data_IF_131233664120
#
_entry.id   IF_131233664120
#
_cell.length_a   1.000
_cell.length_b   1.000
_cell.length_c   1.000
_cell.angle_alpha   90.00
_cell.angle_beta   90.00
_cell.angle_gamma   90.00
#
_symmetry.space_group_name_H-M   'P 1'
#
loop_
_entity.id
_entity.type
_entity.pdbx_description
1 polymer ?
#
# COMPACT_ATOMS: atom_id res chain seq x y z
N UNK A 1 -42.96 -15.54 -4.53
CA UNK A 1 -42.23 -15.42 -2.64
C UNK A 1 -40.84 -15.71 -3.13
N UNK A 2 -39.99 -15.48 -4.06
CA UNK A 2 -38.78 -15.42 -4.89
C UNK A 2 -37.57 -14.97 -3.09
N UNK A 3 -36.78 -15.58 -2.77
CA UNK A 3 -36.01 -15.22 -1.78
C UNK A 3 -35.21 -13.89 -2.19
N UNK A 4 -35.02 -13.17 -0.66
CA UNK A 4 -33.93 -12.21 -1.05
C UNK A 4 -32.34 -12.30 -1.13
N UNK A 5 -31.69 -12.65 -2.35
CA UNK A 5 -30.96 -13.14 -2.13
C UNK A 5 -29.79 -11.85 -2.30
N UNK A 6 -30.74 -10.89 -2.46
CA UNK A 6 -29.77 -9.44 -2.20
C UNK A 6 -28.97 -8.94 -0.97
N UNK A 7 -30.07 -9.10 0.60
CA UNK A 7 -29.79 -9.04 1.58
C UNK A 7 -28.54 -9.89 1.99
N UNK A 8 -28.87 -11.32 1.53
CA UNK A 8 -27.91 -12.46 1.83
C UNK A 8 -26.15 -12.58 1.22
N UNK A 9 -26.54 -11.45 -0.12
CA UNK A 9 -25.17 -11.10 -0.60
C UNK A 9 -24.37 -10.20 0.26
N UNK A 10 -24.86 -8.88 0.42
CA UNK A 10 -24.50 -8.08 1.13
C UNK A 10 -23.93 -7.93 2.66
N UNK A 11 -25.13 -9.37 2.96
CA UNK A 11 -24.49 -9.96 4.70
C UNK A 11 -23.16 -10.67 4.35
N UNK A 12 -22.70 -11.60 3.04
CA UNK A 12 -21.80 -12.32 3.14
C UNK A 12 -20.30 -11.27 2.33
N UNK A 13 -20.89 -10.16 1.64
CA UNK A 13 -19.66 -9.25 1.20
C UNK A 13 -18.70 -8.56 2.69
N UNK A 14 -20.42 -8.08 3.16
CA UNK A 14 -19.53 -7.07 4.93
C UNK A 14 -18.92 -8.42 5.98
N UNK A 15 -19.22 -9.30 5.65
CA UNK A 15 -18.66 -10.26 6.53
C UNK A 15 -17.29 -10.50 6.29
N UNK A 16 -16.90 -10.80 4.70
CA UNK A 16 -15.54 -11.20 3.98
C UNK A 16 -14.85 -9.77 4.50
N UNK A 17 -15.22 -8.73 3.98
CA UNK A 17 -14.38 -7.16 4.23
C UNK A 17 -14.06 -7.16 5.89
N UNK A 18 -14.58 -8.05 6.72
CA UNK A 18 -14.43 -7.82 8.27
C UNK A 18 -13.36 -8.69 8.57
N UNK A 19 -13.74 -10.07 7.96
CA UNK A 19 -12.63 -10.82 8.44
C UNK A 19 -11.60 -10.82 7.44
N UNK A 20 -11.17 -10.40 6.33
CA UNK A 20 -10.06 -9.83 5.50
C UNK A 20 -9.32 -8.82 6.42
N UNK A 21 -9.72 -7.73 7.01
CA UNK A 21 -9.35 -6.72 7.40
C UNK A 21 -8.66 -7.58 9.01
N UNK A 22 -9.56 -8.07 9.76
CA UNK A 22 -8.95 -8.77 11.05
C UNK A 22 -7.48 -9.56 10.87
N UNK A 23 -8.25 -10.59 9.90
CA UNK A 23 -7.09 -11.78 9.17
C UNK A 23 -5.18 -10.66 9.11
N UNK A 24 -5.48 -9.40 8.39
CA UNK A 24 -4.98 -8.34 8.25
C UNK A 24 -4.11 -8.55 9.42
N UNK A 25 -4.88 -7.94 10.64
CA UNK A 25 -4.54 -7.55 12.45
C UNK A 25 -3.74 -8.87 12.70
N UNK A 26 -3.90 -9.91 12.69
CA UNK A 26 -3.37 -10.92 13.32
C UNK A 26 -2.15 -11.14 12.07
N UNK A 27 -1.79 -11.38 11.19
CA UNK A 27 -0.82 -10.71 10.52
C UNK A 27 0.04 -9.81 10.80
N UNK A 28 -0.16 -8.60 11.34
CA UNK A 28 0.30 -7.84 11.44
C UNK A 28 1.25 -7.84 12.69
N UNK A 29 0.18 -8.43 13.79
CA UNK A 29 0.89 -8.89 14.88
C UNK A 29 1.78 -9.89 15.32
N UNK A 30 1.84 -11.04 14.14
CA UNK A 30 2.80 -12.29 13.96
C UNK A 30 4.43 -11.81 13.25
N UNK A 31 3.92 -10.88 12.69
CA UNK A 31 5.16 -10.08 11.87
C UNK A 31 5.66 -9.08 13.57
N UNK A 32 5.24 -8.65 14.59
CA UNK A 32 5.66 -7.56 15.20
C UNK A 32 6.15 -9.04 17.08
N UNK A 33 6.22 -10.40 16.19
CA UNK A 33 6.90 -11.08 17.32
C UNK A 33 5.61 -11.44 17.74
N UNK A 34 4.39 -11.62 17.72
CA UNK A 34 3.59 -11.79 18.72
C UNK A 34 3.65 -11.27 19.84
N UNK A 35 3.27 -9.93 20.43
CA UNK A 35 3.54 -9.07 21.47
C UNK A 35 2.43 -9.27 22.45
N UNK A 36 2.44 -9.49 23.53
CA UNK A 36 1.23 -10.17 24.20
C UNK A 36 0.22 -8.71 24.54
N UNK A 37 -1.40 -9.23 24.66
CA UNK A 37 -2.08 -8.28 24.20
C UNK A 37 -2.02 -7.00 25.64
N UNK A 38 -1.30 -7.91 26.70
CA UNK A 38 -1.29 -6.94 27.93
C UNK A 38 -0.12 -5.57 27.96
N UNK A 39 1.24 -5.99 27.39
CA UNK A 39 1.97 -5.20 26.87
C UNK A 39 1.65 -4.13 25.87
N UNK A 40 0.71 -4.91 24.44
CA UNK A 40 0.19 -3.58 23.64
C UNK A 40 -0.95 -2.66 24.47
N UNK A 41 -1.77 -2.97 25.13
CA UNK A 41 -2.41 -2.40 26.13
C UNK A 41 -1.41 -1.11 27.22
N UNK A 42 -0.57 -1.35 27.53
CA UNK A 42 0.46 -0.82 28.19
C UNK A 42 1.43 0.33 27.56
N UNK A 43 1.67 -0.21 26.13
CA UNK A 43 1.91 0.59 25.34
C UNK A 43 1.04 1.39 24.76
N UNK A 44 -0.02 1.23 24.26
CA UNK A 44 -1.09 2.01 23.92
C UNK A 44 -1.30 3.33 24.78
N UNK A 45 -1.50 2.86 26.26
CA UNK A 45 -2.52 3.50 27.08
C UNK A 45 -3.80 3.79 27.06
N UNK A 46 -4.48 3.69 26.03
CA UNK A 46 -6.29 3.99 25.45
C UNK A 46 -6.61 2.95 25.40
N UNK A 47 -5.96 1.71 25.21
CA UNK A 47 -7.32 0.43 25.17
C UNK A 47 -6.41 -0.99 25.61
N UNK A 48 -7.70 -1.82 26.49
CA UNK A 48 -7.63 -2.65 27.41
C UNK A 48 -7.05 -4.07 26.68
N UNK A 49 -6.73 -4.79 27.24
CA UNK A 49 -6.07 -5.73 26.81
C UNK A 49 -7.26 -6.65 26.29
N UNK A 50 -8.35 -6.62 26.43
CA UNK A 50 -9.32 -7.56 26.39
C UNK A 50 -9.94 -6.96 25.19
N UNK A 51 -10.01 -5.65 24.80
CA UNK A 51 -10.33 -4.60 23.63
C UNK A 51 -9.37 -5.04 22.49
N UNK A 52 -8.44 -4.99 22.58
CA UNK A 52 -7.65 -5.62 21.54
C UNK A 52 -7.26 -7.01 21.21
N UNK A 53 -8.11 -7.36 22.10
CA UNK A 53 -8.09 -9.48 22.20
C UNK A 53 -9.46 -9.43 21.21
N UNK A 54 -10.34 -8.96 21.54
CA UNK A 54 -11.86 -9.21 20.78
C UNK A 54 -12.04 -8.38 19.66
N UNK A 55 -10.87 -7.12 19.47
CA UNK A 55 -10.48 -6.50 17.55
C UNK A 55 -10.36 -7.85 16.71
N UNK A 56 -10.06 -8.98 17.47
CA UNK A 56 -9.08 -9.77 16.39
C UNK A 56 -10.59 -11.07 16.04
N UNK A 57 -11.65 -10.62 16.54
CA UNK A 57 -12.62 -11.96 17.17
C UNK A 57 -13.62 -12.08 15.77
N UNK A 58 -13.42 -11.12 14.32
CA UNK A 58 -14.09 -10.83 13.37
C UNK A 58 -15.60 -10.53 13.50
N UNK A 59 -16.12 -10.81 14.52
CA UNK A 59 -17.88 -10.24 14.32
C UNK A 59 -18.31 -9.10 14.47
N UNK A 60 -17.43 -8.11 14.24
CA UNK A 60 -17.64 -6.70 13.95
C UNK A 60 -16.04 -6.10 13.45
N UNK A 61 -16.03 -5.34 12.40
CA UNK A 61 -15.20 -4.48 12.41
C UNK A 61 -14.98 -3.26 13.54
N UNK A 62 -13.48 -3.62 13.72
CA UNK A 62 -13.04 -2.45 15.14
C UNK A 62 -13.18 -1.45 15.05
N UNK A 63 -13.10 -0.24 16.03
CA UNK A 63 -12.95 0.51 16.04
C UNK A 63 -11.66 1.70 15.66
N UNK A 64 -11.97 2.62 14.76
CA UNK A 64 -10.21 3.27 14.34
C UNK A 64 -9.40 3.36 15.52
N UNK A 65 -9.83 4.21 16.76
CA UNK A 65 -8.88 4.06 17.72
C UNK A 65 -8.40 3.01 18.48
N UNK A 66 -9.08 1.71 18.09
CA UNK A 66 -8.98 0.37 18.64
C UNK A 66 -7.52 -0.36 17.98
N UNK A 67 -8.12 -0.02 16.10
CA UNK A 67 -7.05 -0.28 15.53
C UNK A 67 -5.71 0.54 15.13
N UNK A 68 -5.41 1.68 15.38
CA UNK A 68 -4.73 2.51 15.64
C UNK A 68 -3.65 2.02 16.97
N UNK A 69 -4.52 2.16 18.04
CA UNK A 69 -3.44 1.24 19.37
C UNK A 69 -2.88 -0.19 19.14
N UNK A 70 -3.69 -1.04 18.22
CA UNK A 70 -2.95 -2.12 18.25
C UNK A 70 -2.37 -1.99 16.88
N UNK A 71 -2.04 -1.41 15.54
CA UNK A 71 -1.29 -1.11 14.80
C UNK A 71 0.11 -0.48 15.81
N UNK A 72 -0.32 0.53 16.21
CA UNK A 72 1.10 1.23 16.79
C UNK A 72 1.98 0.45 17.99
N UNK A 73 1.25 -0.47 18.54
CA UNK A 73 1.71 -1.57 19.53
C UNK A 73 2.08 -2.82 18.78
N UNK A 74 2.22 -2.73 17.32
CA UNK A 74 3.07 -3.77 16.51
C UNK A 74 3.89 -2.87 15.69
N UNK A 75 4.21 -1.60 15.49
CA UNK A 75 5.02 -1.08 14.65
C UNK A 75 4.57 -0.74 13.43
N UNK A 76 3.09 -1.07 13.32
CA UNK A 76 2.94 -1.02 11.79
C UNK A 76 2.28 0.46 11.15
N UNK A 77 2.17 0.65 9.93
CA UNK A 77 2.34 2.17 9.42
C UNK A 77 0.82 2.53 9.79
N UNK A 78 0.12 3.64 10.15
CA UNK A 78 -0.57 4.04 10.76
C UNK A 78 -1.95 4.81 9.71
N UNK A 79 -1.02 5.31 8.47
CA UNK A 79 -1.74 5.62 7.46
C UNK A 79 -2.36 4.27 6.54
N UNK A 80 -1.07 3.47 6.20
CA UNK A 80 -1.80 2.35 5.57
C UNK A 80 -2.84 1.84 6.22
N UNK A 81 -2.89 1.51 7.66
CA UNK A 81 -4.21 0.76 8.29
C UNK A 81 -4.98 1.54 8.39
N UNK A 82 -5.17 2.86 8.19
CA UNK A 82 -6.49 3.83 8.61
C UNK A 82 -7.04 3.84 6.74
N UNK A 83 -6.35 3.72 6.02
CA UNK A 83 -6.87 3.67 4.33
C UNK A 83 -7.94 2.22 4.24
N UNK A 84 -7.28 1.34 4.87
CA UNK A 84 -7.62 -0.10 5.00
C UNK A 84 -8.90 -0.70 5.48
N UNK A 85 -8.54 0.44 7.10
CA UNK A 85 -10.16 0.48 7.84
C UNK A 85 -10.91 1.17 7.18
N UNK A 86 -10.53 2.56 6.16
CA UNK A 86 -11.66 3.32 6.09
C UNK A 86 -12.65 2.61 5.01
N UNK A 87 -11.89 1.40 3.81
CA UNK A 87 -12.35 0.33 2.79
C UNK A 87 -13.57 -0.44 3.35
N UNK A 88 -12.76 -1.31 4.28
CA UNK A 88 -13.83 -1.91 5.61
C UNK A 88 -14.64 -1.57 5.99
N UNK A 89 -14.55 0.03 5.95
CA UNK A 89 -15.89 0.36 7.21
C UNK A 89 -16.65 0.99 5.76
N UNK A 90 -16.59 1.13 4.32
CA UNK A 90 -17.36 1.63 3.41
C UNK A 90 -18.37 0.09 2.83
N UNK A 91 -17.54 -0.83 2.75
CA UNK A 91 -17.87 -2.10 2.57
C UNK A 91 -18.91 -2.59 3.60
N UNK A 92 -18.43 -2.24 5.07
CA UNK A 92 -19.29 -2.66 6.11
C UNK A 92 -20.29 -2.13 6.32
N UNK A 93 -20.81 -1.02 5.69
CA UNK A 93 -21.82 0.10 6.18
C UNK A 93 -23.45 -0.40 5.84
N UNK A 94 -24.06 -0.01 6.52
CA UNK A 94 -25.38 -0.52 5.79
C UNK A 94 -25.82 0.10 5.07
N UNK A 95 -26.34 0.08 4.12
CA UNK A 95 -27.65 0.04 3.10
C UNK A 95 -28.25 1.34 3.42
N UNK A 96 -28.53 2.48 3.91
CA UNK A 96 -29.81 3.24 3.70
C UNK A 96 -31.20 2.38 3.47
N UNK A 97 -31.59 1.61 4.28
CA UNK A 97 -33.49 1.48 4.13
C UNK A 97 -34.14 2.34 3.61
N UNK A 98 -34.20 2.85 1.92
CA UNK A 98 -34.48 3.51 1.74
C UNK A 98 -36.20 3.97 2.66
N UNK A 99 -36.64 4.80 3.54
CA UNK A 99 -37.39 4.75 4.17
C UNK A 99 -39.05 5.17 3.59
N UNK A 100 -39.69 4.06 2.71
CA UNK A 100 -41.04 4.12 2.67
C UNK A 100 -41.61 4.36 3.39
N UNK A 101 -42.17 5.59 3.28
CA UNK A 101 -43.70 6.44 3.46
C UNK A 101 -44.09 5.47 4.54
N UNK A 102 -44.49 6.08 5.45
CA UNK A 102 -45.17 5.94 6.70
C UNK A 102 -45.65 7.14 6.73
N UNK A 103 -46.94 6.84 6.72
CA UNK A 103 -48.51 7.81 6.82
C UNK A 103 -47.96 8.65 8.04
N UNK A 104 -48.32 9.98 8.21
CA UNK A 104 -49.11 10.57 8.77
C UNK A 104 -50.51 10.31 9.71
N UNK A 105 -50.23 10.28 11.27
CA UNK A 105 -51.46 10.03 12.31
C UNK A 105 -52.83 10.72 11.66
N UNK A 106 -53.39 10.21 10.39
CA UNK A 106 -55.35 11.10 10.89
C UNK A 106 -55.63 11.12 11.97
N UNK A 107 -56.42 12.41 12.32
CA UNK A 107 -56.73 12.50 13.36
C UNK A 107 -57.70 11.82 14.17
N UNK A 108 -57.78 12.04 15.15
CA UNK A 108 -59.22 12.07 16.30
C UNK A 108 -59.64 13.18 17.21
N UNK A 109 -60.90 13.19 17.46
CA UNK A 109 -60.88 14.59 17.65
C UNK A 109 -60.61 15.00 19.33
N UNK A 110 -61.12 16.18 19.37
CA UNK A 110 -60.84 16.95 20.94
C UNK A 110 -62.62 16.54 21.46
N UNK A 111 -62.34 16.52 23.24
CA UNK A 111 -63.45 16.90 23.66
C UNK A 111 -62.63 18.35 24.98
N UNK A 112 -63.41 19.59 24.85
CA UNK A 112 -63.81 19.92 25.69
C UNK A 112 -63.13 20.47 26.97
N UNK A 113 -62.65 21.81 27.00
CA UNK A 113 -62.20 22.40 28.32
C UNK A 113 -62.70 22.27 29.55
N UNK A 114 -62.29 22.18 30.82
CA UNK A 114 -62.34 23.05 31.86
C UNK A 114 -61.79 22.53 32.96
N UNK A 115 -60.33 23.28 33.28
CA UNK A 115 -60.13 23.21 35.37
C UNK A 115 -61.30 23.81 36.02
N UNK A 116 -61.65 23.14 37.61
CA UNK A 116 -61.03 24.17 38.25
C UNK A 116 -59.99 23.58 39.97
N UNK A 117 -59.74 24.30 40.33
CA UNK A 117 -58.27 24.07 41.53
C UNK A 117 -59.15 23.85 42.71
N UNK A 118 -58.91 23.46 43.72
CA UNK A 118 -59.25 22.60 44.72
C UNK A 118 -59.60 22.56 46.38
N UNK A 119 -59.70 21.80 47.31
CA UNK A 119 -58.86 21.74 48.84
C UNK A 119 -58.24 20.96 49.13
N UNK A 120 -57.55 20.89 50.21
CA UNK A 120 -56.83 20.43 51.13
C UNK A 120 -57.53 19.90 52.42
N UNK A 121 -57.19 19.43 53.29
CA UNK A 121 -56.30 18.22 53.79
C UNK A 121 -56.47 16.58 54.23
N UNK A 122 -55.31 16.19 54.94
CA UNK A 122 -54.85 15.10 56.10
C UNK A 122 -55.07 13.56 55.20
N UNK A 123 -54.50 12.64 55.72
CA UNK A 123 -53.39 12.87 56.83
C UNK A 123 -52.46 11.71 56.49
N UNK A 124 -50.71 11.77 57.23
CA UNK A 124 -50.23 10.45 57.58
C UNK A 124 -50.21 9.34 56.72
N UNK A 125 -48.91 8.64 56.76
CA UNK A 125 -48.47 7.83 57.72
C UNK A 125 -46.69 7.25 56.76
N UNK A 126 -46.05 7.00 57.48
CA UNK A 126 -44.29 7.63 57.66
C UNK A 126 -43.97 5.57 57.27
N UNK A 127 -43.17 5.73 56.16
CA UNK A 127 -41.25 5.50 57.08
C UNK A 127 -40.06 5.69 56.36
N UNK A 128 -39.16 6.37 56.48
CA UNK A 128 -37.71 6.26 56.09
C UNK A 128 -36.88 5.37 55.34
N UNK A 129 -36.66 5.75 54.80
CA UNK A 129 -35.00 5.50 53.92
C UNK A 129 -33.98 6.50 53.85
N UNK A 130 -32.63 6.76 54.74
CA UNK A 130 -31.77 7.43 54.66
C UNK A 130 -30.78 6.59 54.33
N UNK A 131 -29.25 7.02 53.89
CA UNK A 131 -28.48 8.83 54.05
C UNK A 131 -26.82 8.08 53.88
N UNK A 132 -26.18 8.78 53.18
CA UNK A 132 -26.91 10.37 52.50
C UNK A 132 -25.56 10.11 50.87
N UNK A 133 -25.49 10.89 50.61
CA UNK A 133 -25.17 12.54 50.39
C UNK A 133 -23.79 13.19 50.84
N UNK A 134 -23.15 13.51 49.62
CA UNK A 134 -22.27 14.80 49.43
C UNK A 134 -21.61 14.68 47.70
N UNK A 135 -22.89 16.13 47.39
CA UNK A 135 -22.45 17.30 45.97
C UNK A 135 -21.08 18.17 46.76
N UNK A 136 -20.48 18.32 46.00
CA UNK A 136 -19.90 19.86 46.56
C UNK A 136 -19.46 20.53 45.13
N UNK A 137 -19.92 21.32 44.53
CA UNK A 137 -20.11 22.35 43.42
C UNK A 137 -19.92 23.42 44.21
N UNK A 138 -18.79 24.22 44.01
CA UNK A 138 -18.80 26.10 44.05
C UNK A 138 -18.06 26.47 43.35
N UNK A 139 -18.23 27.45 42.35
CA UNK A 139 -17.39 28.33 41.69
C UNK A 139 -16.95 29.71 42.63
N UNK A 140 -16.39 30.90 41.89
CA UNK A 140 -16.06 31.99 42.26
C UNK A 140 -14.94 32.27 42.95
N UNK A 141 -14.24 33.07 42.90
CA UNK A 141 -14.35 34.58 41.76
C UNK A 141 -12.72 35.16 41.78
N UNK A 142 -12.46 36.16 40.91
CA UNK A 142 -11.15 36.70 40.63
C UNK A 142 -11.10 37.85 41.71
N UNK A 143 -9.71 38.32 41.15
CA UNK A 143 -9.01 39.52 41.75
C UNK A 143 -7.73 39.71 41.30
N UNK A 144 -7.24 40.90 40.97
CA UNK A 144 -6.02 40.95 40.23
C UNK A 144 -4.79 41.37 41.04
N UNK A 145 -3.52 41.25 40.36
CA UNK A 145 -2.31 41.89 41.02
C UNK A 145 -1.24 41.24 39.56
N UNK A 146 -0.76 42.62 38.78
CA UNK A 146 -0.10 42.79 37.77
C UNK A 146 1.54 43.04 38.71
N UNK A 147 2.60 41.78 37.81
CA UNK A 147 3.99 42.32 37.70
C UNK A 147 4.12 42.21 36.43
N UNK A 148 5.14 43.18 35.33
CA UNK A 148 5.70 43.39 34.17
C UNK A 148 6.74 42.64 33.98
N UNK A 149 6.45 41.77 32.80
CA UNK A 149 8.04 41.03 32.70
C UNK A 149 8.26 40.21 31.24
N UNK A 150 8.41 40.87 30.06
CA UNK A 150 9.37 40.31 28.98
C UNK A 150 8.59 39.30 28.19
N UNK A 151 8.20 39.67 26.89
CA UNK A 151 7.31 38.77 25.97
C UNK A 151 7.77 37.50 25.66
N UNK A 152 7.46 36.60 24.75
CA UNK A 152 7.90 36.16 23.68
C UNK A 152 5.94 35.86 22.85
N UNK A 153 6.45 36.65 21.58
CA UNK A 153 4.92 36.57 20.96
C UNK A 153 5.45 34.96 20.00
N UNK A 154 4.39 34.10 20.28
CA UNK A 154 4.04 32.60 19.65
C UNK A 154 2.77 32.94 18.79
N UNK A 155 2.62 32.82 17.30
CA UNK A 155 1.32 33.21 17.01
C UNK A 155 0.71 31.29 17.24
N UNK A 156 -0.60 31.50 17.63
CA UNK A 156 -1.44 30.60 17.13
C UNK A 156 -2.02 30.39 15.59
N UNK A 157 -1.07 29.33 15.28
CA UNK A 157 -1.54 28.88 13.73
C UNK A 157 -2.53 27.71 13.84
N UNK A 158 -3.42 27.87 13.58
CA UNK A 158 -4.33 26.48 13.51
C UNK A 158 -3.72 26.19 12.29
N UNK A 159 -2.87 24.76 12.02
CA UNK A 159 -2.20 23.98 11.09
C UNK A 159 -3.48 22.83 11.02
N UNK A 160 -3.59 22.59 10.43
CA UNK A 160 -4.57 21.27 9.91
C UNK A 160 -3.54 20.82 9.20
N UNK A 161 -2.30 20.34 9.37
CA UNK A 161 -1.58 19.06 9.20
C UNK A 161 -2.11 18.03 8.94
N UNK A 162 -2.07 16.92 7.96
CA UNK A 162 -2.11 16.01 7.57
C UNK A 162 -1.32 15.13 8.69
N UNK A 163 -2.04 14.24 9.48
CA UNK A 163 -0.87 13.24 10.18
C UNK A 163 -0.77 11.75 9.93
N UNK A 164 0.21 11.93 8.41
CA UNK A 164 0.82 11.03 8.36
C UNK A 164 2.32 11.11 8.79
N UNK A 165 2.47 10.25 9.66
CA UNK A 165 4.12 9.92 10.33
C UNK A 165 4.97 9.64 9.29
N UNK A 166 6.34 10.11 9.46
CA UNK A 166 7.40 9.68 8.53
C UNK A 166 7.40 8.26 8.38
N UNK A 167 7.67 7.67 7.41
CA UNK A 167 8.79 6.83 7.08
C UNK A 167 9.97 6.82 7.57
N UNK A 168 10.47 6.46 9.00
CA UNK A 168 12.11 7.14 9.24
C UNK A 168 12.91 6.40 8.51
N UNK A 169 13.39 6.52 7.55
CA UNK A 169 14.17 6.11 7.09
C UNK A 169 15.65 5.89 7.83
N UNK A 170 16.38 4.71 8.08
CA UNK A 170 17.42 4.48 8.66
C UNK A 170 18.72 5.46 8.02
N UNK A 171 19.18 6.80 8.35
CA UNK A 171 19.97 7.30 8.41
C UNK A 171 21.43 7.02 8.83
N UNK A 172 21.91 6.37 8.04
CA UNK A 172 23.57 5.38 8.03
C UNK A 172 24.29 7.74 7.99
N UNK A 173 25.45 7.98 8.85
CA UNK A 173 26.24 9.21 8.33
C UNK A 173 26.64 9.49 7.78
N UNK A 174 26.99 8.30 6.24
CA UNK A 174 26.88 8.62 4.87
C UNK A 174 25.82 9.44 4.23
N UNK A 175 24.61 9.36 4.30
CA UNK A 175 23.50 9.48 3.52
C UNK A 175 23.71 11.21 4.04
N UNK A 176 24.25 12.16 4.85
CA UNK A 176 23.89 12.88 5.15
C UNK A 176 25.32 13.93 4.15
N UNK A 177 25.98 13.21 3.65
CA UNK A 177 27.22 13.73 2.98
C UNK A 177 26.84 13.57 1.27
N UNK A 178 25.85 12.74 1.03
CA UNK A 178 25.50 12.25 0.02
C UNK A 178 24.44 13.17 -0.47
N UNK A 179 23.49 13.87 0.43
CA UNK A 179 22.37 14.72 0.44
C UNK A 179 22.78 16.57 0.16
N UNK A 180 23.79 16.82 -0.39
CA UNK A 180 24.09 18.13 -0.67
C UNK A 180 25.17 17.87 -1.88
N UNK A 181 25.65 17.15 -2.69
CA UNK A 181 25.74 16.63 -4.09
C UNK A 181 24.64 17.21 -5.06
N UNK A 182 24.32 18.35 -5.48
CA UNK A 182 23.20 18.96 -6.74
C UNK A 182 23.00 17.12 -7.54
N UNK A 183 21.92 16.63 -7.60
CA UNK A 183 21.76 15.51 -8.57
C UNK A 183 22.34 15.66 -10.42
N UNK A 184 23.18 15.95 -10.65
CA UNK A 184 23.57 16.25 -11.98
C UNK A 184 22.69 15.43 -13.11
N UNK A 185 21.99 15.60 -14.30
CA UNK A 185 21.55 14.84 -15.22
C UNK A 185 22.45 13.63 -15.51
N UNK A 186 22.51 12.34 -15.67
CA UNK A 186 23.45 12.00 -16.10
C UNK A 186 24.24 11.52 -17.54
N UNK A 187 25.36 11.80 -17.30
CA UNK A 187 26.13 12.76 -18.64
C UNK A 187 26.04 11.35 -19.54
N UNK A 188 25.31 11.80 -20.97
CA UNK A 188 24.86 10.48 -21.62
C UNK A 188 26.67 10.43 -22.47
N UNK A 189 26.87 9.40 -22.10
CA UNK A 189 28.09 9.25 -22.59
C UNK A 189 27.39 8.17 -24.14
N UNK A 190 28.43 9.01 -25.39
CA UNK A 190 28.17 8.22 -26.14
C UNK A 190 28.97 6.69 -26.58
N UNK A 191 27.97 5.59 -26.36
CA UNK A 191 28.93 4.28 -26.80
C UNK A 191 28.87 4.03 -27.62
N UNK A 192 30.57 3.87 -27.98
CA UNK A 192 31.50 3.83 -29.13
C UNK A 192 31.52 2.37 -28.54
N UNK A 193 30.06 1.64 -29.19
CA UNK A 193 30.68 -0.09 -29.50
C UNK A 193 30.64 -0.32 -30.36
N UNK A 194 32.33 -1.03 -31.05
CA UNK A 194 32.22 -1.37 -32.71
C UNK A 194 31.11 -1.86 -33.08
N UNK A 195 30.44 -1.85 -33.88
CA UNK A 195 29.82 -2.17 -34.47
C UNK A 195 30.32 -3.72 -35.34
N UNK A 196 30.43 -4.98 -34.54
CA UNK A 196 29.73 -6.39 -34.76
C UNK A 196 28.38 -6.91 -35.52
N UNK A 197 28.25 -6.63 -36.78
CA UNK A 197 26.94 -6.82 -36.63
C UNK A 197 26.27 -8.57 -37.14
N UNK A 198 26.20 -8.89 -35.73
CA UNK A 198 25.81 -10.40 -35.27
C UNK A 198 24.37 -9.83 -36.30
N UNK A 199 23.66 -10.77 -36.89
CA UNK A 199 22.28 -11.29 -37.63
C UNK A 199 21.14 -10.80 -36.18
N UNK A 200 20.72 -9.99 -36.76
CA UNK A 200 19.40 -9.63 -35.51
C UNK A 200 18.60 -10.45 -35.51
N UNK A 201 18.76 -11.42 -34.23
CA UNK A 201 17.90 -12.22 -33.77
C UNK A 201 16.59 -12.17 -32.90
N UNK A 202 15.63 -12.17 -33.56
CA UNK A 202 14.32 -11.98 -33.37
C UNK A 202 14.19 -11.84 -31.61
N UNK A 203 14.59 -11.41 -30.82
CA UNK A 203 14.15 -11.26 -29.18
C UNK A 203 12.99 -12.41 -28.82
N UNK A 204 13.68 -13.34 -27.94
CA UNK A 204 12.85 -14.31 -27.61
C UNK A 204 12.66 -14.65 -26.12
N UNK A 205 12.03 -14.98 -25.13
CA UNK A 205 12.20 -15.39 -23.63
C UNK A 205 12.37 -16.87 -24.18
N UNK A 206 13.47 -17.01 -22.76
CA UNK A 206 14.46 -18.55 -22.36
C UNK A 206 13.83 -18.99 -21.25
N UNK A 207 13.10 -18.32 -20.02
CA UNK A 207 12.69 -18.74 -18.94
C UNK A 207 12.90 -17.87 -17.71
N UNK A 208 12.67 -18.16 -16.38
CA UNK A 208 12.62 -17.62 -15.54
C UNK A 208 14.30 -18.16 -14.81
N UNK A 209 15.03 -17.63 -14.35
CA UNK A 209 15.89 -18.11 -13.64
C UNK A 209 15.98 -18.03 -12.12
N UNK A 210 15.42 -16.96 -11.80
CA UNK A 210 14.90 -16.33 -10.56
C UNK A 210 13.79 -15.84 -10.10
N UNK A 211 13.26 -15.82 -8.93
CA UNK A 211 12.49 -15.17 -8.44
C UNK A 211 11.29 -15.58 -7.28
N UNK A 212 11.74 -14.25 -6.17
CA UNK A 212 11.02 -14.09 -4.69
C UNK A 212 9.92 -12.92 -4.25
N UNK A 213 9.44 -13.03 -3.32
CA UNK A 213 8.15 -11.98 -2.55
C UNK A 213 8.12 -12.29 -1.34
N UNK A 214 8.94 -11.50 -0.70
CA UNK A 214 8.51 -12.00 1.09
C UNK A 214 8.00 -10.64 1.30
N UNK A 215 7.62 -10.93 2.88
CA UNK A 215 7.31 -9.56 3.40
C UNK A 215 8.90 -9.33 4.75
N UNK A 216 9.35 -8.79 4.27
CA UNK A 216 11.10 -9.27 4.76
C UNK A 216 11.60 -7.54 4.47
N UNK A 217 11.99 -7.14 6.16
CA UNK A 217 13.00 -6.06 6.36
C UNK A 217 13.98 -6.01 6.71
N UNK A 218 14.92 -6.04 5.16
CA UNK A 218 16.70 -6.21 5.18
C UNK A 218 17.35 -5.32 3.96
N UNK A 219 18.17 -4.84 3.95
CA UNK A 219 18.81 -4.11 3.34
C UNK A 219 19.38 -4.39 1.66
N UNK A 220 18.83 -5.89 1.78
CA UNK A 220 19.21 -6.53 0.21
C UNK A 220 19.36 -8.57 0.22
N UNK A 221 18.13 -8.80 -0.14
CA UNK A 221 18.39 -10.29 -0.66
C UNK A 221 19.27 -10.72 -2.01
N UNK A 222 19.52 -12.25 -1.49
CA UNK A 222 19.77 -12.88 -2.37
C UNK A 222 19.55 -14.14 -3.11
N UNK A 223 18.38 -13.86 -4.54
CA UNK A 223 17.88 -15.32 -5.21
C UNK A 223 18.83 -16.10 -5.64
N UNK A 224 18.72 -17.51 -5.22
CA UNK A 224 19.40 -18.78 -5.93
C UNK A 224 18.57 -18.68 -7.14
N UNK A 225 19.70 -19.54 -7.86
CA UNK A 225 19.51 -19.65 -9.45
C UNK A 225 18.78 -21.09 -9.47
N UNK A 226 17.46 -20.53 -10.05
CA UNK A 226 16.82 -21.79 -10.22
C UNK A 226 16.38 -22.88 -11.47
N UNK A 227 16.91 -22.04 -12.29
CA UNK A 227 17.11 -22.35 -14.10
C UNK A 227 18.42 -21.60 -14.64
N UNK A 228 19.07 -22.40 -15.17
CA UNK A 228 20.32 -22.06 -15.55
C UNK A 228 19.77 -21.32 -16.50
N UNK A 229 21.18 -20.03 -16.89
CA UNK A 229 21.19 -19.37 -17.46
C UNK A 229 22.27 -19.47 -18.71
N UNK A 230 21.89 -19.03 -19.69
CA UNK A 230 22.64 -19.19 -21.03
C UNK A 230 23.81 -17.88 -21.37
N UNK A 231 25.35 -18.17 -21.31
CA UNK A 231 25.97 -17.35 -21.96
C UNK A 231 25.51 -16.49 -23.05
N UNK A 232 25.83 -15.37 -23.03
CA UNK A 232 25.50 -14.51 -24.05
C UNK A 232 24.27 -13.60 -23.78
N UNK A 233 22.83 -14.43 -23.13
CA UNK A 233 21.33 -13.92 -23.16
C UNK A 233 21.26 -12.56 -22.04
N UNK A 234 20.41 -12.20 -22.28
CA UNK A 234 19.78 -10.75 -21.11
C UNK A 234 18.93 -11.25 -20.04
N UNK A 235 19.26 -10.80 -19.07
CA UNK A 235 18.69 -10.87 -17.71
C UNK A 235 17.76 -9.68 -17.44
N UNK A 236 16.22 -9.83 -17.62
CA UNK A 236 15.79 -8.43 -17.21
C UNK A 236 14.99 -8.91 -15.34
N UNK A 237 15.48 -7.76 -14.75
CA UNK A 237 15.23 -7.63 -13.23
C UNK A 237 13.94 -7.02 -12.89
N UNK A 238 12.59 -7.63 -12.59
CA UNK A 238 11.90 -6.47 -12.82
C UNK A 238 11.54 -6.96 -10.80
N UNK A 239 11.00 -5.58 -10.48
CA UNK A 239 10.47 -5.66 -9.17
C UNK A 239 10.07 -4.68 -8.71
N UNK A 240 9.50 -4.71 -7.45
CA UNK A 240 8.72 -3.89 -6.51
C UNK A 240 8.73 -3.84 -5.15
N UNK A 241 9.40 -2.41 -4.78
CA UNK A 241 9.57 -2.21 -3.03
C UNK A 241 8.62 -1.32 -2.73
N UNK A 242 7.96 -1.77 -1.34
CA UNK A 242 7.14 -1.51 -0.92
C UNK A 242 7.28 -0.53 0.44
N UNK A 243 6.47 0.60 0.71
CA UNK A 243 7.30 1.69 1.48
C UNK A 243 8.63 1.72 1.62
N UNK A 244 9.49 1.89 0.43
CA UNK A 244 11.06 1.92 0.40
C UNK A 244 11.50 3.69 0.76
N UNK A 245 12.45 3.50 0.88
CA UNK A 245 13.11 4.84 1.02
C UNK A 245 14.25 5.14 -0.06
N UNK A 246 14.09 6.17 -0.14
CA UNK A 246 14.93 6.80 -1.31
C UNK A 246 16.62 6.49 -1.11
N UNK A 247 17.05 6.00 -2.22
CA UNK A 247 18.65 5.60 -2.15
C UNK A 247 18.97 4.63 -3.27
N UNK A 248 19.87 4.25 -3.44
CA UNK A 248 20.39 3.41 -4.67
C UNK A 248 19.96 1.97 -4.74
N UNK A 249 18.86 1.40 -5.42
CA UNK A 249 18.83 -0.20 -5.82
C UNK A 249 19.77 -0.43 -6.83
N UNK A 250 20.68 -1.55 -6.44
CA UNK A 250 21.35 -2.05 -7.16
C UNK A 250 21.37 -3.70 -7.17
N UNK A 251 21.39 -4.03 -8.32
CA UNK A 251 21.45 -5.26 -8.97
C UNK A 251 22.98 -5.80 -9.39
N UNK A 252 23.51 -7.51 -9.21
CA UNK A 252 24.68 -8.00 -8.98
C UNK A 252 24.18 -9.51 -9.37
N UNK A 253 25.49 -10.47 -9.49
CA UNK A 253 25.10 -11.70 -9.66
C UNK A 253 26.54 -12.47 -8.78
N UNK A 254 26.52 -13.65 -8.52
CA UNK A 254 27.45 -13.91 -8.40
C UNK A 254 28.37 -14.00 -9.08
N UNK A 255 28.67 -13.62 -10.73
CA UNK A 255 29.05 -13.41 -11.48
C UNK A 255 29.89 -12.23 -11.66
N UNK A 256 29.38 -10.74 -11.37
CA UNK A 256 29.70 -10.09 -11.41
C UNK A 256 29.18 -9.31 -12.44
N UNK A 257 28.18 -9.23 -13.17
CA UNK A 257 27.65 -9.12 -14.58
C UNK A 257 27.18 -7.51 -14.37
N UNK A 258 27.09 -6.78 -15.12
CA UNK A 258 26.62 -5.77 -15.05
C UNK A 258 24.97 -5.22 -14.95
N UNK A 259 24.66 -5.18 -14.26
CA UNK A 259 23.13 -4.74 -14.18
C UNK A 259 22.94 -2.89 -14.13
N UNK A 260 22.18 -2.47 -15.50
CA UNK A 260 22.23 -0.90 -15.58
C UNK A 260 20.16 -1.02 -15.14
N UNK A 261 19.61 0.39 -14.63
CA UNK A 261 18.58 0.63 -14.75
C UNK A 261 17.78 1.05 -15.68
N UNK A 262 16.91 0.60 -16.29
CA UNK A 262 16.40 0.46 -17.42
C UNK A 262 14.67 1.12 -17.30
N UNK A 263 14.17 1.17 -16.00
CA UNK A 263 13.09 2.05 -15.71
C UNK A 263 12.95 2.32 -13.66
N UNK A 264 12.68 3.46 -13.43
CA UNK A 264 13.02 3.69 -11.94
C UNK A 264 11.65 4.55 -11.89
N UNK A 265 10.66 3.89 -10.93
CA UNK A 265 9.17 4.77 -10.58
C UNK A 265 8.78 4.62 -9.34
N UNK A 266 8.50 5.85 -8.42
CA UNK A 266 8.23 5.73 -7.26
C UNK A 266 6.66 6.24 -6.99
N UNK A 267 6.05 5.68 -6.89
CA UNK A 267 4.56 6.39 -6.15
C UNK A 267 4.11 7.07 -4.97
N UNK A 268 3.37 7.90 -4.75
CA UNK A 268 2.79 8.85 -4.03
C UNK A 268 2.90 8.27 -2.08
N UNK A 269 2.80 6.98 -2.49
CA UNK A 269 2.55 6.12 -0.98
C UNK A 269 4.58 5.41 -1.07
N UNK A 270 5.51 5.64 -1.66
CA UNK A 270 6.51 4.76 -1.45
C UNK A 270 6.71 3.49 -2.30
N UNK A 271 5.69 2.93 -2.99
CA UNK A 271 5.72 1.68 -3.88
C UNK A 271 6.85 2.36 -5.20
N UNK A 272 7.98 1.24 -4.78
CA UNK A 272 8.77 1.62 -6.41
C UNK A 272 8.90 0.72 -6.86
N UNK A 273 7.98 0.94 -8.53
CA UNK A 273 8.94 -0.34 -9.29
C UNK A 273 9.79 0.23 -10.22
N UNK A 274 10.44 -0.52 -10.86
CA UNK A 274 11.88 -0.85 -11.10
C UNK A 274 11.70 -2.17 -12.03
N UNK A 275 12.96 -1.53 -12.80
CA UNK A 275 13.17 -2.85 -14.42
C UNK A 275 14.62 -2.20 -14.85
N UNK A 276 15.70 -3.44 -14.06
CA UNK A 276 17.01 -3.61 -14.36
C UNK A 276 17.50 -4.54 -15.51
N UNK A 277 18.41 -4.20 -16.25
CA UNK A 277 18.67 -5.27 -17.09
C UNK A 277 20.29 -5.14 -17.52
N UNK A 278 20.94 -6.62 -17.61
CA UNK A 278 21.87 -6.93 -18.02
C UNK A 278 22.37 -7.69 -19.07
N UNK A 279 22.90 -7.45 -20.23
CA UNK A 279 23.05 -7.44 -21.89
C UNK A 279 24.57 -8.74 -21.48
N UNK A 280 24.37 -9.55 -22.28
CA UNK A 280 25.62 -10.89 -22.75
C UNK A 280 26.01 -10.97 -21.21
N UNK A 281 25.25 -11.84 -20.07
CA UNK A 281 25.83 -12.36 -19.47
C UNK A 281 26.78 -13.36 -19.37
N UNK A 282 27.08 -14.01 -18.32
CA UNK A 282 28.14 -15.03 -18.12
C UNK A 282 26.91 -15.82 -18.04
N UNK A 283 27.40 -17.65 -18.24
CA UNK A 283 26.49 -18.54 -17.45
C UNK A 283 26.32 -18.50 -16.25
N UNK A 284 24.74 -18.68 -15.49
CA UNK A 284 25.02 -18.76 -14.47
C UNK A 284 24.11 -19.94 -13.86
N UNK A 285 24.25 -21.13 -12.69
CA UNK A 285 24.17 -22.19 -12.52
C UNK A 285 23.58 -22.42 -11.27
N UNK A 286 23.00 -23.34 -10.52
CA UNK A 286 22.85 -23.95 -9.32
C UNK A 286 23.15 -23.26 -8.05
N UNK A 287 24.48 -23.30 -8.13
CA UNK A 287 25.41 -22.54 -7.80
C UNK A 287 25.56 -21.05 -7.72
N UNK A 288 25.31 -20.33 -8.23
CA UNK A 288 25.38 -18.44 -8.13
C UNK A 288 23.88 -18.05 -7.94
N UNK A 289 24.02 -17.04 -7.60
CA UNK A 289 22.71 -15.91 -6.93
C UNK A 289 22.38 -14.69 -7.84
N UNK A 290 21.32 -14.24 -7.50
CA UNK A 290 21.26 -12.61 -7.77
C UNK A 290 21.01 -12.15 -7.03
N UNK A 291 21.62 -11.44 -6.26
CA UNK A 291 21.62 -10.28 -5.37
C UNK A 291 21.33 -8.77 -5.47
N UNK A 292 20.04 -8.43 -4.81
CA UNK A 292 19.30 -7.32 -4.73
C UNK A 292 19.30 -6.17 -3.95
N UNK A 293 20.28 -5.07 -3.59
CA UNK A 293 20.46 -4.50 -2.53
C UNK A 293 19.41 -3.03 -2.70
N UNK A 294 18.93 -2.63 -1.51
CA UNK A 294 18.11 -1.15 -1.39
C UNK A 294 17.92 -0.64 -0.17
N UNK A 295 18.17 0.53 0.41
CA UNK A 295 18.31 1.23 1.69
C UNK A 295 17.06 0.66 2.96
N UNK A 296 16.00 0.53 2.14
CA UNK A 296 15.11 0.14 3.05
C UNK A 296 13.49 -0.35 2.12
N UNK A 297 12.97 -1.42 2.33
CA UNK A 297 12.01 -1.48 2.39
C UNK A 297 11.03 -2.86 3.22
N UNK A 298 9.82 -2.32 3.12
CA UNK A 298 8.84 -3.50 3.96
C UNK A 298 8.16 -4.99 3.59
N UNK A 299 8.95 -4.90 2.10
CA UNK A 299 8.87 -6.08 1.61
C UNK A 299 8.84 -5.69 -0.27
N UNK A 300 9.54 -7.04 -1.00
CA UNK A 300 9.90 -6.80 -2.16
C UNK A 300 9.23 -8.00 -2.57
N UNK A 301 8.89 -8.04 -3.95
CA UNK A 301 8.85 -8.72 -5.13
C UNK A 301 9.56 -8.61 -6.08
N UNK A 302 10.55 -10.25 -6.40
CA UNK A 302 11.80 -9.24 -7.71
C UNK A 302 11.41 -10.86 -8.55
N UNK A 303 11.45 -10.67 -9.72
CA UNK A 303 11.09 -11.47 -10.99
C UNK A 303 12.87 -11.44 -12.03
N UNK A 304 12.97 -12.57 -12.03
CA UNK A 304 14.27 -12.33 -12.74
C UNK A 304 13.87 -13.02 -14.15
N UNK A 305 13.94 -12.59 -15.56
CA UNK A 305 13.24 -13.26 -16.85
C UNK A 305 14.30 -13.55 -17.61
N UNK A 306 15.12 -14.48 -18.62
CA UNK A 306 16.17 -14.40 -19.46
C UNK A 306 15.30 -14.59 -20.91
N UNK A 307 15.91 -13.63 -21.49
CA UNK A 307 15.82 -13.17 -23.14
C UNK A 307 17.17 -13.36 -23.48
N UNK A 308 17.10 -14.07 -24.88
CA UNK A 308 17.86 -14.02 -26.00
C UNK A 308 17.62 -13.09 -27.45
N UNK A 309 19.06 -12.43 -27.56
CA UNK A 309 19.03 -11.96 -28.92
C UNK A 309 18.78 -10.41 -28.41
N UNK A 310 19.02 -9.92 -27.27
CA UNK A 310 18.73 -8.55 -26.51
C UNK A 310 20.01 -8.24 -26.06
N UNK A 311 20.62 -7.03 -26.96
CA UNK A 311 21.82 -5.99 -26.52
C UNK A 311 21.53 -4.91 -26.22
N UNK A 312 20.48 -3.69 -26.17
CA UNK A 312 20.10 -2.78 -25.51
C UNK A 312 18.51 -2.47 -24.87
N UNK A 313 18.68 -1.64 -24.53
CA UNK A 313 17.59 -0.43 -24.07
C UNK A 313 17.44 0.32 -25.33
N UNK A 314 16.11 0.36 -25.83
CA UNK A 314 15.70 1.87 -26.44
C UNK A 314 15.06 3.07 -26.60
N UNK A 315 13.79 2.59 -25.52
CA UNK A 315 13.10 3.30 -24.84
C UNK A 315 12.63 2.92 -23.97
N UNK A 316 11.77 3.60 -23.02
CA UNK A 316 11.41 3.21 -21.85
C UNK A 316 10.02 4.78 -21.18
N UNK A 317 8.65 3.75 -20.66
CA UNK A 317 8.18 4.63 -20.09
C UNK A 317 7.36 4.10 -18.92
N UNK A 318 6.86 5.06 -17.96
CA UNK A 318 6.10 4.60 -16.53
C UNK A 318 4.94 5.65 -16.29
N UNK A 319 4.47 5.47 -15.52
CA UNK A 319 2.99 6.01 -14.54
C UNK A 319 2.33 5.20 -13.46
N UNK A 320 2.05 5.84 -12.40
CA UNK A 320 1.40 5.39 -11.31
C UNK A 320 0.22 5.71 -11.39
N UNK A 321 -0.96 5.29 -10.75
CA UNK A 321 -2.01 5.80 -10.37
C UNK A 321 -2.90 4.97 -9.13
N UNK A 322 -3.48 6.20 -8.59
CA UNK A 322 -4.29 5.43 -6.90
C UNK A 322 -5.28 4.72 -7.00
N UNK A 323 -5.78 4.59 -6.07
CA UNK A 323 -7.05 3.26 -6.00
C UNK A 323 -8.25 3.76 -6.21
N UNK A 324 -9.20 2.75 -7.71
CA UNK A 324 -10.31 3.22 -7.68
C UNK A 324 -10.11 3.75 -9.76
N UNK A 325 -8.58 3.73 -10.01
CA UNK A 325 -8.38 3.77 -11.45
C UNK A 325 -8.56 2.40 -11.93
N UNK A 326 -9.89 2.50 -13.35
CA UNK A 326 -10.32 1.25 -13.77
C UNK A 326 -9.36 0.90 -14.99
N UNK A 327 -8.30 1.70 -15.11
CA UNK A 327 -7.20 1.14 -16.00
C UNK A 327 -5.58 2.07 -16.10
N UNK A 328 -4.47 1.18 -16.29
CA UNK A 328 -3.33 1.66 -16.48
C UNK A 328 -2.55 2.21 -17.57
N UNK A 329 -1.72 2.69 -18.14
CA UNK A 329 -1.20 3.25 -18.95
C UNK A 329 0.56 3.85 -18.54
N UNK A 330 1.37 3.56 -19.30
CA UNK A 330 2.69 4.31 -19.34
C UNK A 330 2.51 5.67 -19.81
N UNK A 331 1.52 5.94 -20.48
CA UNK A 331 1.22 6.88 -21.32
C UNK A 331 1.13 8.20 -21.24
N UNK A 332 2.03 9.14 -20.63
CA UNK A 332 1.97 10.35 -20.68
C UNK A 332 3.17 10.93 -21.72
N UNK A 333 4.14 10.19 -21.68
CA UNK A 333 4.95 10.69 -22.81
C UNK A 333 5.13 9.49 -23.77
N UNK A 334 5.31 10.05 -24.68
CA UNK A 334 5.58 8.97 -25.86
C UNK A 334 6.68 8.32 -26.27
N UNK A 335 6.52 6.59 -26.20
CA UNK A 335 7.14 5.72 -25.79
C UNK A 335 7.17 5.17 -27.56
N UNK A 336 8.42 5.54 -28.54
CA UNK A 336 8.40 4.93 -29.34
C UNK A 336 8.87 3.40 -29.33
N UNK A 337 8.76 2.99 -30.18
CA UNK A 337 8.87 1.52 -30.51
C UNK A 337 9.32 1.04 -31.97
N UNK A 338 9.75 -0.16 -32.14
CA UNK A 338 9.76 -0.47 -33.75
C UNK A 338 9.31 -1.94 -33.80
N UNK A 339 9.17 -2.28 -35.56
CA UNK A 339 8.32 -4.22 -35.38
C UNK A 339 9.96 -4.85 -35.12
N UNK A 340 9.35 -5.52 -34.17
CA UNK A 340 10.48 -6.87 -33.74
C UNK A 340 11.18 -6.64 -32.76
N UNK A 341 10.69 -4.96 -32.09
CA UNK A 341 11.48 -4.46 -30.68
C UNK A 341 10.89 -5.46 -29.58
N UNK A 342 12.02 -5.99 -28.83
CA UNK A 342 11.05 -6.93 -27.03
C UNK A 342 10.49 -5.45 -26.09
N UNK A 343 9.36 -5.72 -25.60
CA UNK A 343 8.74 -4.81 -24.78
C UNK A 343 8.30 -6.02 -23.76
N UNK A 344 8.85 -5.03 -22.54
CA UNK A 344 9.03 -5.43 -21.32
C UNK A 344 8.12 -5.15 -20.03
N UNK A 345 6.98 -4.95 -19.62
CA UNK A 345 6.22 -4.64 -18.66
C UNK A 345 6.41 -5.17 -17.29
N UNK A 346 6.39 -4.42 -16.43
CA UNK A 346 6.22 -4.83 -15.09
C UNK A 346 4.94 -3.81 -14.24
N UNK A 347 3.89 -4.20 -13.54
CA UNK A 347 3.26 -3.89 -12.72
C UNK A 347 3.34 -4.06 -11.13
N UNK A 348 3.45 -3.19 -10.78
CA UNK A 348 3.31 -3.43 -9.41
C UNK A 348 2.15 -2.53 -8.76
N UNK A 349 1.05 -3.23 -7.99
CA UNK A 349 -0.10 -2.98 -7.42
C UNK A 349 -0.51 -3.58 -5.77
N UNK A 350 -1.04 -2.64 -5.59
CA UNK A 350 -1.57 -3.19 -3.89
C UNK A 350 -3.33 -3.11 -3.91
N UNK A 351 -3.30 -4.15 -2.69
CA UNK A 351 -5.13 -3.86 -2.29
C UNK A 351 -5.76 -4.46 -3.19
N UNK A 352 -5.69 -5.35 -4.16
CA UNK A 352 -7.02 -5.86 -5.21
C UNK A 352 -7.07 -6.97 -5.91
N UNK A 353 -7.79 -7.27 -7.21
CA UNK A 353 -7.08 -8.09 -7.30
C UNK A 353 -6.24 -7.82 -8.56
N UNK A 354 -5.37 -8.71 -9.12
CA UNK A 354 -4.29 -8.59 -10.17
C UNK A 354 -4.98 -7.96 -11.38
N UNK A 355 -3.49 -6.99 -11.59
CA UNK A 355 -3.50 -6.21 -13.00
C UNK A 355 -3.96 -7.36 -13.67
N UNK A 356 -4.43 -6.61 -14.78
CA UNK A 356 -4.70 -7.42 -16.44
C UNK A 356 -4.34 -6.57 -17.50
N UNK A 357 -2.92 -6.83 -18.53
CA UNK A 357 -2.87 -6.25 -19.74
C UNK A 357 -3.95 -6.58 -20.35
N UNK A 358 -3.66 -5.57 -21.42
CA UNK A 358 -4.68 -6.12 -23.13
C UNK A 358 -4.51 -7.11 -23.13
N UNK A 359 -4.84 -7.80 -24.43
CA UNK A 359 -4.65 -8.97 -25.12
C UNK A 359 -3.85 -8.03 -26.20
N UNK A 360 -2.24 -9.10 -26.22
CA UNK A 360 -1.24 -8.85 -27.22
C UNK A 360 0.27 -9.42 -26.19
N UNK A 361 0.00 -9.14 -24.96
CA UNK A 361 1.22 -9.30 -23.94
C UNK A 361 1.02 -10.92 -22.95
N UNK A 362 2.10 -11.20 -23.56
CA UNK A 362 2.42 -12.91 -22.93
C UNK A 362 2.99 -12.66 -21.29
N UNK A 363 2.04 -12.91 -20.43
CA UNK A 363 2.57 -12.76 -18.48
C UNK A 363 2.91 -13.80 -18.59
N UNK A 364 4.33 -13.60 -17.80
CA UNK A 364 5.48 -14.44 -17.13
C UNK A 364 5.20 -14.04 -15.75
N UNK A 365 5.07 -13.51 -15.07
CA UNK A 365 4.49 -13.92 -13.93
C UNK A 365 3.84 -13.41 -13.33
N UNK A 366 3.35 -13.60 -11.84
CA UNK A 366 2.14 -12.91 -10.94
C UNK A 366 2.93 -13.32 -9.73
N UNK A 367 3.52 -12.73 -8.95
CA UNK A 367 4.15 -12.79 -7.68
C UNK A 367 3.27 -12.39 -6.97
N UNK A 368 2.32 -12.80 -5.92
CA UNK A 368 1.59 -12.28 -5.32
C UNK A 368 1.64 -12.41 -3.72
N UNK A 369 2.10 -11.85 -2.96
CA UNK A 369 1.84 -11.32 -1.89
C UNK A 369 0.91 -10.82 -0.50
N UNK A 370 0.06 -11.54 -0.20
CA UNK A 370 -1.23 -11.20 0.50
C UNK A 370 -1.88 -10.65 -1.02
N UNK A 371 -2.27 -9.58 -0.31
CA UNK A 371 -3.04 -8.36 -1.64
C UNK A 371 -2.45 -7.44 -2.48
N UNK A 372 -0.83 -7.93 -2.57
CA UNK A 372 0.01 -7.05 -3.35
C UNK A 372 0.51 -8.17 -4.45
N UNK A 373 0.82 -7.41 -5.70
CA UNK A 373 0.94 -7.99 -7.26
C UNK A 373 2.55 -7.58 -7.73
N UNK A 374 2.92 -8.53 -8.03
CA UNK A 374 4.07 -7.78 -9.39
C UNK A 374 3.52 -8.39 -10.54
N UNK A 375 2.78 -8.22 -11.33
CA UNK A 375 2.91 -8.67 -13.06
C UNK A 375 3.99 -8.22 -13.85
N UNK A 376 4.50 -9.97 -14.31
CA UNK A 376 5.93 -9.47 -15.11
C UNK A 376 5.10 -9.75 -16.58
N UNK A 377 5.07 -8.98 -17.98
CA UNK A 377 5.11 -9.72 -18.82
C UNK A 377 5.89 -9.27 -20.37
N UNK A 378 5.69 -10.00 -21.47
CA UNK A 378 6.89 -9.38 -22.42
C UNK A 378 5.75 -9.67 -23.76
N UNK A 379 5.67 -8.60 -24.74
CA UNK A 379 5.34 -8.77 -26.11
C UNK A 379 6.88 -8.37 -27.40
N UNK A 380 6.39 -9.03 -28.53
CA UNK A 380 7.28 -8.12 -29.33
C UNK A 380 6.44 -7.14 -29.75
N UNK A 381 7.00 -5.76 -30.27
CA UNK A 381 6.35 -4.99 -31.10
C UNK A 381 6.19 -5.37 -31.89
N UNK A 382 4.72 -5.07 -32.47
CA UNK A 382 4.03 -5.86 -33.60
C UNK A 382 4.15 -4.59 -35.09
N UNK A 383 4.08 -3.45 -34.83
CA UNK A 383 4.69 -2.35 -35.64
C UNK A 383 5.52 -1.22 -34.96
N UNK A 384 5.46 -0.47 -35.88
CA UNK A 384 6.43 0.72 -35.44
C UNK A 384 5.69 1.88 -34.98
N UNK A 385 5.94 2.91 -33.84
CA UNK A 385 5.32 3.63 -33.37
C UNK A 385 5.09 4.24 -32.32
N UNK A 386 4.27 3.92 -31.30
CA UNK A 386 3.97 4.56 -29.66
C UNK A 386 3.60 2.66 -29.34
N UNK A 387 4.66 2.78 -28.55
CA UNK A 387 3.95 1.47 -27.37
C UNK A 387 3.68 1.54 -25.92
N UNK A 388 3.12 1.42 -25.24
CA UNK A 388 2.64 1.48 -24.00
C UNK A 388 2.37 0.28 -23.52
N UNK A 389 2.87 0.05 -22.12
CA UNK A 389 1.74 -1.11 -21.22
C UNK A 389 0.53 -0.88 -20.68
N UNK A 390 -0.04 -1.28 -21.74
CA UNK A 390 -1.75 -0.58 -21.20
C UNK A 390 -2.73 -2.07 -20.64
N UNK A 391 -3.76 -1.42 -19.51
CA UNK A 391 -4.53 -2.55 -19.27
C UNK A 391 -5.47 -2.35 -17.55
N UNK A 392 -5.95 -3.14 -17.29
CA UNK A 392 -7.30 -2.47 -15.87
C UNK A 392 -7.16 -3.22 -14.53
N UNK A 393 -7.34 -2.37 -13.89
CA UNK A 393 -7.34 -2.79 -12.20
C UNK A 393 -8.09 -2.27 -11.20
N UNK A 394 -8.28 -1.95 -10.24
CA UNK A 394 -9.01 -1.34 -9.29
C UNK A 394 -8.42 -0.89 -8.34
N UNK A 395 -6.81 -1.78 -7.98
CA UNK A 395 -5.92 -1.48 -7.21
C UNK A 395 -5.09 -0.25 -7.50
N UNK A 396 -4.75 0.49 -6.27
CA UNK A 396 -3.69 1.14 -6.64
C UNK A 396 -2.46 1.00 -7.58
N UNK A 397 -1.56 1.24 -8.57
CA UNK A 397 -0.75 0.50 -9.57
C UNK A 397 0.61 1.32 -9.63
N UNK A 398 1.27 0.83 -9.91
CA UNK A 398 2.61 1.55 -10.78
C UNK A 398 3.08 0.76 -12.04
N UNK A 399 3.17 0.89 -13.11
CA UNK A 399 3.58 0.20 -14.25
C UNK A 399 5.28 0.70 -15.09
N UNK A 400 5.78 0.25 -15.37
CA UNK A 400 6.82 0.39 -16.14
C UNK A 400 6.88 -0.68 -16.80
N UNK A 401 7.88 0.18 -18.24
CA UNK A 401 7.96 -0.50 -19.96
C UNK A 401 9.56 0.03 -20.11
N UNK A 402 10.24 -1.38 -20.39
CA UNK A 402 11.40 -1.11 -21.25
C UNK A 402 10.72 -1.98 -22.68
N UNK A 403 11.73 -0.81 -23.62
CA UNK A 403 12.14 -1.60 -24.68
C UNK A 403 13.44 -1.42 -25.37
N UNK A 404 13.72 -2.87 -25.54
CA UNK A 404 14.60 -3.43 -26.06
C UNK A 404 14.77 -4.07 -27.28
N UNK A 405 16.23 -4.12 -28.02
CA UNK A 405 16.86 -4.60 -29.01
C UNK A 405 17.86 -5.60 -28.91
#
# INVERSE_FOLDING_TARGET
MTPDNGADEGIRTRRAAIEEFVEGLRLLRLEAGQPAFRAMAKSSGKVSHATLHDALSGARLPTWPTVAAFVQACGGDLAFWRQRWLDAAEVARPEPECEGERAEPLAHPLPGSSAPEPPAPAQTHELSVGRAGRVRTFLVGALVGAVVGAGVAVGVTTALGDGATPVVCPTSDADLAAGAAAVQPPKVVPAAYAESASAATTPSWVGRPASDAQILTVPGVSLPVVRQVTAGDALVVSLMLTSTCPGPVRVTDTLGDSYSVAVDDTDTARHRTMIFVAFGVRPLTDADAIHVTYPHASKYHIDVEEFRGVSAVTAHGHAHGEVGSAAFSTGADPVECRAGELMVAAVGSNTGPAPTLVTGWTKLADLKLSSYHLITAYQIAPTDGRCAATGTTTAQWGVDLAVLR
#
